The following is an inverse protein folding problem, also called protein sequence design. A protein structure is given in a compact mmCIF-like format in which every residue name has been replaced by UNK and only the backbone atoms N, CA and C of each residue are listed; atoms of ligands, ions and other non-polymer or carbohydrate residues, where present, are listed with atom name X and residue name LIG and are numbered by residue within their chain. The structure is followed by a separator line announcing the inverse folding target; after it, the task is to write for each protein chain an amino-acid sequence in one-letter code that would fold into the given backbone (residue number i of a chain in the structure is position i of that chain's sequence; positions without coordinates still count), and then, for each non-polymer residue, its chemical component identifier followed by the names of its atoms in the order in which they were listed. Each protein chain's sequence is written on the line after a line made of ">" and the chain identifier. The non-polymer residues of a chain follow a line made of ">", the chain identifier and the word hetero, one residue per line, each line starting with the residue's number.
data_IF_673931783862
#
_entry.id   IF_673931783862
#
_cell.length_a   1.000
_cell.length_b   1.000
_cell.length_c   1.000
_cell.angle_alpha   90.00
_cell.angle_beta   90.00
_cell.angle_gamma   90.00
#
_symmetry.space_group_name_H-M   'P 1'
#
loop_
_entity.id
_entity.type
_entity.pdbx_description
1 polymer ?
#
# COMPACT_ATOMS: atom_id res chain seq x y z
N UNK A 1 6.08 11.38 -26.33
CA UNK A 1 5.03 11.68 -26.87
C UNK A 1 4.10 13.01 -26.29
N UNK A 2 3.89 12.29 -24.68
CA UNK A 2 2.91 13.20 -24.36
C UNK A 2 3.27 15.26 -24.05
N UNK A 3 4.84 15.27 -23.70
CA UNK A 3 5.08 16.49 -24.17
C UNK A 3 6.23 17.19 -25.17
N UNK A 4 5.76 16.23 -25.86
CA UNK A 4 6.98 16.17 -26.92
C UNK A 4 8.45 16.39 -27.01
N UNK A 5 8.96 16.48 -25.79
CA UNK A 5 10.60 16.45 -25.10
C UNK A 5 10.70 15.17 -24.47
N UNK A 6 11.36 14.67 -24.56
CA UNK A 6 12.03 13.52 -23.57
C UNK A 6 13.54 13.80 -22.92
N UNK A 7 13.80 14.57 -21.37
CA UNK A 7 15.05 14.55 -21.06
C UNK A 7 15.68 13.17 -20.61
N UNK A 8 16.62 12.39 -21.23
CA UNK A 8 17.12 11.49 -21.23
C UNK A 8 18.20 11.26 -19.97
N UNK A 9 18.42 12.38 -19.01
CA UNK A 9 19.08 12.25 -17.86
C UNK A 9 18.05 11.66 -17.00
N UNK A 10 16.76 11.40 -17.03
CA UNK A 10 16.25 11.10 -16.00
C UNK A 10 15.83 12.36 -14.75
N UNK A 11 15.21 11.71 -13.82
CA UNK A 11 15.09 12.48 -12.44
C UNK A 11 13.43 13.42 -13.09
N UNK A 12 12.99 13.83 -11.69
CA UNK A 12 11.91 14.45 -11.84
C UNK A 12 10.22 13.53 -10.93
N UNK A 13 9.69 13.67 -12.43
CA UNK A 13 8.21 13.00 -11.57
C UNK A 13 7.87 11.57 -11.99
N UNK A 14 8.99 11.23 -12.30
CA UNK A 14 9.01 9.79 -12.89
C UNK A 14 10.11 8.66 -11.74
N UNK A 15 10.78 9.59 -11.23
CA UNK A 15 11.80 9.22 -10.18
C UNK A 15 11.18 9.27 -8.90
N UNK A 16 12.28 8.05 -7.80
CA UNK A 16 12.13 7.84 -6.30
C UNK A 16 12.24 9.04 -5.75
N UNK A 17 13.06 10.48 -5.96
CA UNK A 17 12.80 11.84 -5.49
C UNK A 17 11.46 12.31 -5.55
N UNK A 18 10.62 11.85 -5.86
CA UNK A 18 9.42 12.93 -5.80
C UNK A 18 8.73 11.94 -4.15
N UNK A 19 8.77 10.68 -3.93
CA UNK A 19 8.48 9.74 -3.61
C UNK A 19 9.15 10.67 -1.82
N UNK A 20 10.33 11.05 -1.71
CA UNK A 20 10.60 11.62 -0.61
C UNK A 20 9.86 12.77 -0.17
N UNK A 21 9.08 13.67 -0.91
CA UNK A 21 8.42 14.45 -0.33
C UNK A 21 6.44 14.19 0.38
N UNK A 22 6.44 12.60 -0.50
CA UNK A 22 5.31 11.65 0.10
C UNK A 22 5.38 11.81 1.47
N UNK A 23 6.38 10.51 1.55
CA UNK A 23 7.38 10.66 3.02
C UNK A 23 7.55 11.68 4.22
N UNK A 24 7.36 12.52 3.75
CA UNK A 24 7.86 13.46 4.37
C UNK A 24 6.27 13.74 5.12
N UNK A 25 5.75 14.34 3.84
CA UNK A 25 4.65 14.86 4.51
C UNK A 25 3.55 13.77 5.06
N UNK A 26 3.72 12.61 4.98
CA UNK A 26 3.17 11.05 5.69
C UNK A 26 3.51 11.10 7.36
N UNK A 27 4.59 12.16 7.16
CA UNK A 27 5.21 11.92 8.87
C UNK A 27 4.54 12.73 9.59
N UNK A 28 4.51 13.83 8.85
CA UNK A 28 3.16 15.26 9.66
C UNK A 28 1.93 14.14 9.81
N UNK A 29 1.16 13.56 8.98
CA UNK A 29 0.14 13.07 8.95
C UNK A 29 0.14 11.74 9.69
N UNK A 30 1.31 11.25 10.24
CA UNK A 30 1.03 9.81 11.57
C UNK A 30 1.28 10.87 12.56
N UNK A 31 2.08 11.88 12.56
CA UNK A 31 2.30 12.31 14.00
C UNK A 31 0.52 12.65 14.25
N UNK A 32 -0.18 13.31 13.57
CA UNK A 32 -1.04 14.02 13.80
C UNK A 32 -2.19 13.17 14.13
N UNK A 33 -2.77 12.04 13.10
CA UNK A 33 -3.58 11.08 13.75
C UNK A 33 -2.99 10.35 14.70
N UNK A 34 -2.17 9.93 15.11
CA UNK A 34 -1.66 9.10 16.22
C UNK A 34 -1.92 9.97 17.60
N UNK A 35 -1.65 10.91 17.71
CA UNK A 35 -1.37 12.28 18.84
C UNK A 35 -3.27 12.77 18.83
N UNK A 36 -3.95 12.44 17.80
CA UNK A 36 -5.20 12.89 17.76
C UNK A 36 -6.30 11.96 18.09
N UNK A 37 -5.86 10.94 17.37
CA UNK A 37 -6.98 10.24 17.60
C UNK A 37 -6.26 8.37 17.98
N UNK A 38 -5.38 8.53 18.12
CA UNK A 38 -4.61 7.21 18.29
C UNK A 38 -4.07 6.12 17.53
N UNK A 39 -4.31 6.11 16.02
CA UNK A 39 -4.62 5.99 14.77
C UNK A 39 -2.97 5.92 14.46
N UNK A 40 -2.46 4.29 14.48
CA UNK A 40 -1.38 3.94 13.98
C UNK A 40 -1.24 3.12 12.78
N UNK A 41 -0.21 3.69 11.82
CA UNK A 41 0.13 3.09 10.09
C UNK A 41 1.26 2.86 10.13
N UNK A 42 1.07 1.23 9.38
CA UNK A 42 2.32 0.27 9.58
C UNK A 42 2.34 -0.40 8.41
N UNK A 43 3.33 -0.93 7.37
CA UNK A 43 3.63 -1.60 6.52
C UNK A 43 4.30 -2.57 6.33
N UNK A 44 4.03 -3.76 5.74
CA UNK A 44 5.33 -4.64 5.62
C UNK A 44 5.24 -5.29 4.12
N UNK A 45 6.11 -5.80 3.61
CA UNK A 45 6.47 -6.76 2.54
C UNK A 45 5.54 -7.78 3.02
N UNK A 46 4.44 -8.13 2.18
CA UNK A 46 3.47 -9.31 2.33
C UNK A 46 3.31 -10.42 0.95
N UNK A 47 4.49 -10.07 0.11
CA UNK A 47 5.03 -10.84 -1.01
C UNK A 47 5.75 -10.34 -1.77
N UNK A 48 7.26 -11.10 -1.98
CA UNK A 48 8.23 -11.10 -3.14
C UNK A 48 8.51 -11.93 -4.07
N UNK A 49 7.72 -11.69 -5.65
CA UNK A 49 8.04 -13.03 -6.40
C UNK A 49 6.96 -13.64 -5.48
N UNK A 50 7.54 -15.16 -5.91
CA UNK A 50 7.09 -16.30 -5.03
C UNK A 50 6.72 -16.79 -3.66
N UNK A 51 7.46 -15.67 -3.09
CA UNK A 51 8.01 -16.09 -1.43
C UNK A 51 6.63 -15.00 -0.89
N UNK A 52 5.98 -15.93 0.08
CA UNK A 52 5.27 -14.96 0.72
C UNK A 52 5.53 -15.29 2.36
N UNK A 53 5.87 -14.13 3.54
CA UNK A 53 5.94 -14.58 4.75
C UNK A 53 4.27 -15.16 5.17
N UNK A 54 4.71 -16.05 6.08
CA UNK A 54 3.88 -17.21 6.42
C UNK A 54 3.14 -16.48 8.45
N UNK A 55 3.92 -15.63 8.50
CA UNK A 55 3.61 -15.13 10.27
C UNK A 55 4.04 -13.33 9.77
N UNK A 56 2.61 -12.63 10.80
CA UNK A 56 3.29 -10.92 11.05
C UNK A 56 3.69 -11.16 12.30
N UNK A 57 4.40 -10.46 12.48
CA UNK A 57 5.54 -10.18 13.73
C UNK A 57 5.83 -8.57 13.36
N UNK A 58 5.40 -7.67 13.78
CA UNK A 58 5.38 -6.24 14.01
C UNK A 58 7.06 -6.02 14.58
N UNK A 59 7.64 -6.32 15.26
CA UNK A 59 8.72 -6.07 16.12
C UNK A 59 10.08 -6.18 15.41
N UNK A 60 9.92 -7.30 14.15
CA UNK A 60 10.71 -7.42 13.41
C UNK A 60 10.84 -6.83 11.78
N UNK A 61 9.70 -5.96 11.45
CA UNK A 61 9.42 -5.37 10.16
C UNK A 61 10.32 -4.18 9.90
N UNK A 62 10.58 -3.68 10.89
CA UNK A 62 11.75 -2.68 10.82
C UNK A 62 13.30 -2.93 10.45
N UNK A 63 13.51 -4.17 11.54
CA UNK A 63 14.95 -4.40 11.39
C UNK A 63 15.74 -5.15 10.40
N UNK A 64 15.06 -5.43 9.19
CA UNK A 64 15.35 -5.98 8.43
C UNK A 64 15.46 -5.25 7.22
N UNK A 65 16.04 -5.43 6.08
CA UNK A 65 15.94 -4.51 4.71
C UNK A 65 14.84 -4.43 3.55
N UNK A 66 13.70 -5.60 4.50
CA UNK A 66 12.49 -6.42 3.14
C UNK A 66 11.83 -5.55 3.52
N UNK A 67 11.74 -5.01 5.22
CA UNK A 67 10.53 -5.20 6.15
C UNK A 67 9.29 -6.36 5.95
N UNK A 68 9.99 -7.41 5.87
CA UNK A 68 9.19 -8.64 5.89
C UNK A 68 8.91 -8.56 7.47
N UNK A 69 7.79 -9.20 7.33
CA UNK A 69 7.48 -9.27 9.22
C UNK A 69 7.90 -11.08 9.94
N UNK A 70 8.23 -12.06 8.73
CA UNK A 70 8.78 -12.90 9.06
C UNK A 70 10.46 -13.28 9.11
N UNK A 71 10.67 -13.67 9.95
CA UNK A 71 12.14 -13.49 10.38
C UNK A 71 12.85 -14.62 9.59
N UNK A 72 12.02 -15.81 9.58
CA UNK A 72 12.58 -17.38 9.81
C UNK A 72 12.79 -16.95 7.75
N UNK A 73 11.89 -15.74 6.97
CA UNK A 73 11.86 -15.64 5.67
C UNK A 73 12.80 -14.92 5.24
N UNK A 74 13.62 -14.28 6.05
CA UNK A 74 14.57 -13.31 5.50
C UNK A 74 16.20 -13.60 5.04
N UNK A 75 16.14 -14.89 4.74
CA UNK A 75 17.51 -15.72 4.37
C UNK A 75 17.03 -15.87 3.13
N UNK A 76 16.02 -16.31 3.10
CA UNK A 76 15.08 -17.11 1.72
C UNK A 76 14.93 -15.80 0.76
N UNK A 77 14.81 -14.58 1.00
CA UNK A 77 14.59 -13.52 0.08
C UNK A 77 15.93 -12.52 -0.23
N UNK A 78 16.99 -12.83 1.09
CA UNK A 78 18.29 -12.73 0.29
C UNK A 78 18.83 -13.54 -0.80
N UNK A 79 18.59 -15.08 -0.63
CA UNK A 79 19.28 -15.48 -1.73
C UNK A 79 18.71 -15.47 -2.79
N UNK A 80 16.90 -15.16 -2.79
CA UNK A 80 16.34 -15.21 -3.93
C UNK A 80 16.65 -13.52 -4.79
N UNK A 81 16.98 -12.72 -4.13
CA UNK A 81 17.57 -11.07 -4.75
C UNK A 81 18.94 -11.30 -4.97
N UNK A 82 19.80 -12.53 -4.61
CA UNK A 82 21.17 -12.43 -5.23
C UNK A 82 20.87 -13.42 -6.29
N UNK A 83 20.11 -14.15 -6.65
CA UNK A 83 19.85 -15.03 -7.75
C UNK A 83 19.28 -14.18 -8.64
N UNK A 84 18.79 -12.85 -8.42
CA UNK A 84 17.81 -12.34 -9.85
C UNK A 84 18.91 -11.37 -9.69
N UNK A 85 19.84 -10.96 -9.01
CA UNK A 85 21.05 -9.75 -9.37
C UNK A 85 21.78 -10.91 -10.53
N UNK A 86 22.47 -11.95 -10.15
CA UNK A 86 23.20 -12.98 -10.95
C UNK A 86 22.61 -13.50 -12.17
N UNK A 87 21.27 -13.51 -12.59
CA UNK A 87 20.29 -13.51 -13.50
C UNK A 87 20.28 -12.27 -14.40
N UNK A 88 20.73 -11.03 -13.53
CA UNK A 88 20.26 -9.72 -14.23
C UNK A 88 18.75 -9.54 -14.43
N UNK A 89 17.95 -9.95 -13.54
CA UNK A 89 16.14 -9.91 -13.75
C UNK A 89 16.18 -9.41 -12.91
N UNK A 90 14.51 -9.05 -12.30
CA UNK A 90 13.63 -8.51 -11.75
C UNK A 90 12.59 -8.99 -11.35
N UNK A 91 11.71 -8.46 -10.18
CA UNK A 91 10.70 -9.42 -9.73
C UNK A 91 9.44 -8.36 -8.93
N UNK A 92 8.40 -8.68 -9.04
CA UNK A 92 7.28 -7.69 -8.63
C UNK A 92 7.31 -8.05 -7.27
N UNK A 93 6.48 -7.42 -6.25
CA UNK A 93 6.24 -7.41 -4.86
C UNK A 93 4.54 -7.08 -4.53
N UNK A 94 4.01 -7.22 -3.23
CA UNK A 94 3.19 -6.81 -2.73
C UNK A 94 3.27 -6.01 -1.08
N UNK A 95 2.87 -5.28 -1.38
CA UNK A 95 3.05 -4.96 0.34
C UNK A 95 1.29 -4.33 0.77
N UNK A 96 1.71 -4.83 2.22
CA UNK A 96 0.28 -4.65 3.04
C UNK A 96 0.53 -3.65 3.76
N UNK A 97 -0.64 -2.78 3.91
CA UNK A 97 -0.58 -1.44 4.90
C UNK A 97 -1.57 -1.21 5.58
N UNK A 98 -1.56 -1.68 7.08
CA UNK A 98 -2.91 -1.57 8.06
C UNK A 98 -2.76 -0.20 8.73
N UNK A 99 -3.37 0.54 9.39
CA UNK A 99 -4.47 1.76 10.21
C UNK A 99 -5.33 0.63 10.97
N UNK A 100 -4.53 1.09 12.14
CA UNK A 100 -5.30 0.60 13.51
C UNK A 100 -5.65 1.58 14.25
N UNK A 101 -7.16 1.17 15.01
CA UNK A 101 -7.86 2.60 15.69
C UNK A 101 -8.21 3.49 14.67
N UNK A 102 -8.65 3.58 13.43
CA UNK A 102 -9.19 4.59 12.77
C UNK A 102 -10.73 4.35 13.47
N UNK A 103 -11.43 5.65 13.28
CA UNK A 103 -12.67 5.89 14.45
C UNK A 103 -13.90 5.14 13.17
N UNK A 104 -14.83 5.19 13.42
CA UNK A 104 -15.94 4.94 12.23
C UNK A 104 -16.57 6.00 11.97
N UNK A 105 -16.80 5.79 10.57
CA UNK A 105 -17.56 7.06 9.84
C UNK A 105 -16.29 8.09 8.68
N UNK A 106 -14.75 7.91 8.81
CA UNK A 106 -14.00 8.65 8.25
C UNK A 106 -14.39 8.16 6.27
N UNK A 107 -15.20 8.92 5.41
CA UNK A 107 -14.87 8.45 3.86
C UNK A 107 -16.37 9.58 3.58
N UNK A 108 -16.47 10.15 2.09
CA UNK A 108 -17.32 11.29 1.66
C UNK A 108 -17.75 10.32 0.45
N UNK A 109 -18.99 9.30 0.48
CA UNK A 109 -19.86 9.03 0.03
C UNK A 109 -20.58 10.17 -0.94
N UNK A 110 -21.03 9.86 -2.04
CA UNK A 110 -20.69 8.89 -3.03
C UNK A 110 -19.44 8.99 -4.17
N UNK A 111 -18.51 9.86 -4.12
CA UNK A 111 -17.98 9.94 -5.14
C UNK A 111 -16.65 9.81 -4.70
N UNK A 112 -15.95 10.49 -3.01
CA UNK A 112 -14.97 10.33 -2.42
C UNK A 112 -14.81 9.34 -1.36
N UNK A 113 -15.33 8.08 -1.51
CA UNK A 113 -15.31 6.82 -1.10
C UNK A 113 -14.00 6.56 -0.37
N UNK A 114 -13.75 6.03 1.38
CA UNK A 114 -12.22 6.23 1.67
C UNK A 114 -11.94 4.98 0.83
N UNK A 115 -12.22 4.16 0.56
CA UNK A 115 -11.65 3.14 -0.34
C UNK A 115 -11.53 3.45 -1.81
N UNK A 116 -11.66 4.46 -2.14
CA UNK A 116 -11.87 4.94 -3.64
C UNK A 116 -10.72 5.81 -3.49
N UNK A 117 -10.19 7.10 -2.69
CA UNK A 117 -9.26 7.57 -2.46
C UNK A 117 -8.05 7.25 -2.05
N UNK A 118 -8.30 6.01 -1.19
CA UNK A 118 -7.02 4.62 -1.15
C UNK A 118 -6.35 3.93 -2.30
N UNK A 119 -7.59 3.55 -2.97
CA UNK A 119 -7.12 2.59 -4.21
C UNK A 119 -6.36 4.10 -4.99
N UNK A 120 -6.75 5.29 -5.56
CA UNK A 120 -6.57 6.70 -6.14
C UNK A 120 -4.77 6.86 -5.44
N UNK A 121 -4.47 6.76 -4.23
CA UNK A 121 -3.31 7.72 -3.42
C UNK A 121 -2.39 5.98 -3.34
N UNK A 122 -2.97 4.62 -3.72
CA UNK A 122 -1.54 3.91 -3.72
C UNK A 122 -1.45 3.72 -5.22
N UNK A 123 -2.13 3.60 -6.19
CA UNK A 123 -2.48 3.25 -7.78
C UNK A 123 -1.53 4.13 -8.19
N UNK A 124 -1.62 5.82 -7.88
CA UNK A 124 -0.90 6.96 -8.11
C UNK A 124 0.95 6.93 -7.60
N UNK A 125 1.61 5.27 -7.08
CA UNK A 125 3.03 5.39 -6.84
C UNK A 125 3.27 4.51 -7.75
N UNK A 126 4.40 5.07 -8.09
CA UNK A 126 5.60 4.46 -9.51
C UNK A 126 5.15 2.81 -9.22
N UNK A 127 4.98 2.33 -10.38
CA UNK A 127 5.04 0.58 -10.47
C UNK A 127 3.76 -0.24 -9.53
N UNK A 128 3.33 1.00 -9.07
CA UNK A 128 1.98 -0.37 -8.80
C UNK A 128 0.99 -0.28 -9.85
N UNK A 129 0.26 -1.85 -9.65
CA UNK A 129 -0.27 -2.03 -10.70
C UNK A 129 -1.54 -2.80 -10.48
N UNK A 130 -1.64 -3.04 -9.15
CA UNK A 130 -3.08 -3.02 -8.46
C UNK A 130 -3.66 -3.01 -6.83
N UNK A 131 -4.76 -2.71 -6.49
CA UNK A 131 -5.06 -2.28 -5.00
C UNK A 131 -6.05 -3.35 -4.71
N UNK A 132 -5.73 -3.72 -3.45
CA UNK A 132 -7.02 -4.18 -2.96
C UNK A 132 -7.19 -4.08 -1.47
N UNK A 133 -8.66 -3.98 -1.07
CA UNK A 133 -8.80 -3.35 0.19
C UNK A 133 -9.59 -4.89 1.22
N UNK A 134 -9.05 -5.19 2.58
CA UNK A 134 -9.60 -6.28 2.98
C UNK A 134 -9.02 -7.48 1.89
N UNK A 135 -10.28 -8.32 2.02
CA UNK A 135 -9.51 -9.92 1.53
C UNK A 135 -9.61 -9.60 0.14
N UNK A 136 -10.12 -8.13 -0.39
CA UNK A 136 -9.54 -8.01 -2.15
C UNK A 136 -9.98 -8.89 -2.91
N UNK A 137 -9.68 -9.26 -4.19
CA UNK A 137 -9.45 -10.30 -5.47
C UNK A 137 -10.16 -11.68 -4.64
N UNK A 138 -10.11 -12.09 -3.43
CA UNK A 138 -10.15 -13.31 -3.13
C UNK A 138 -11.34 -13.18 -2.55
N UNK A 139 -12.49 -12.05 -2.65
CA UNK A 139 -13.81 -11.97 -2.38
C UNK A 139 -14.31 -12.57 -3.47
N UNK A 140 -14.09 -12.41 -4.71
CA UNK A 140 -14.71 -13.05 -5.54
C UNK A 140 -15.39 -14.34 -5.99
N UNK A 141 -14.24 -15.31 -5.08
CA UNK A 141 -14.74 -16.62 -5.04
C UNK A 141 -15.39 -16.75 -3.36
N UNK A 142 -16.21 -16.01 -2.76
CA UNK A 142 -16.98 -16.38 -1.56
C UNK A 142 -18.40 -16.10 -2.04
N UNK A 143 -19.24 -16.79 -0.89
CA UNK A 143 -20.56 -16.47 -0.91
C UNK A 143 -20.58 -15.76 0.39
N UNK A 144 -21.86 -14.74 0.13
CA UNK A 144 -21.99 -13.53 1.10
C UNK A 144 -22.78 -14.07 2.68
N UNK A 145 -22.43 -15.75 2.96
CA UNK A 145 -23.02 -15.86 4.23
C UNK A 145 -21.50 -16.24 4.87
N UNK A 146 -20.98 -16.08 3.97
CA UNK A 146 -19.11 -16.03 4.51
C UNK A 146 -18.43 -15.19 4.19
N UNK A 147 -18.37 -14.39 3.22
CA UNK A 147 -17.81 -12.47 3.37
C UNK A 147 -18.50 -11.68 4.00
N UNK A 148 -19.81 -11.64 4.59
CA UNK A 148 -20.04 -10.46 5.55
C UNK A 148 -19.11 -10.74 6.82
N UNK A 149 -19.40 -9.18 7.04
CA UNK A 149 -18.08 -9.28 8.55
C UNK A 149 -19.94 -9.23 9.72
N UNK A 150 -19.66 -10.10 10.51
CA UNK A 150 -21.24 -10.34 11.26
C UNK A 150 -20.58 -9.40 12.71
N UNK A 151 -21.44 -8.53 13.41
CA UNK A 151 -21.28 -7.58 14.64
C UNK A 151 -22.33 -8.01 15.36
N UNK A 152 -21.12 -8.02 16.63
CA UNK A 152 -21.82 -8.17 17.88
C UNK A 152 -21.81 -7.00 18.82
N UNK A 153 -22.45 -7.36 20.25
CA UNK A 153 -21.97 -6.08 20.93
C UNK A 153 -20.70 -6.03 21.33
N UNK A 154 -19.71 -6.98 21.36
CA UNK A 154 -18.47 -7.35 22.01
C UNK A 154 -17.52 -6.74 20.53
N UNK A 155 -18.26 -6.62 19.44
CA UNK A 155 -17.41 -6.29 18.19
C UNK A 155 -17.51 -7.23 16.85
N UNK A 156 -17.10 -7.02 15.78
CA UNK A 156 -17.09 -7.20 14.41
C UNK A 156 -16.57 -9.00 14.43
N UNK A 157 -17.14 -10.02 14.47
CA UNK A 157 -16.46 -11.48 14.05
C UNK A 157 -15.48 -11.45 13.15
N UNK A 158 -15.65 -10.69 12.23
CA UNK A 158 -14.17 -11.31 10.90
C UNK A 158 -14.10 -9.46 10.57
N UNK A 159 -13.15 -9.23 9.36
CA UNK A 159 -12.44 -8.17 8.65
C UNK A 159 -12.45 -8.20 7.30
N UNK A 160 -13.22 -8.97 6.43
CA UNK A 160 -13.33 -9.72 5.28
C UNK A 160 -13.45 -8.13 4.09
N UNK A 161 -14.07 -6.73 5.14
CA UNK A 161 -13.96 -5.71 4.11
C UNK A 161 -12.81 -4.66 4.59
N UNK A 162 -12.18 -5.47 5.51
CA UNK A 162 -10.66 -4.75 5.37
C UNK A 162 -10.68 -3.02 5.83
N UNK A 163 -11.69 -2.78 7.19
CA UNK A 163 -12.08 -1.61 7.50
C UNK A 163 -13.12 -0.69 7.19
N UNK A 164 -13.33 -1.13 5.89
CA UNK A 164 -14.05 0.13 4.82
C UNK A 164 -15.39 -0.69 4.33
N UNK A 165 -16.24 -0.34 5.29
CA UNK A 165 -18.22 -0.89 4.82
C UNK A 165 -18.83 1.11 4.13
N UNK A 166 -19.22 0.69 2.79
CA UNK A 166 -20.03 1.62 2.03
C UNK A 166 -18.94 2.91 2.19
N UNK A 167 -17.91 2.32 1.60
CA UNK A 167 -17.00 3.78 1.41
C UNK A 167 -17.09 4.22 2.51
N UNK A 168 -17.25 3.80 3.85
CA UNK A 168 -16.60 5.01 5.19
C UNK A 168 -15.79 3.50 5.72
N UNK A 169 -14.79 4.18 6.81
CA UNK A 169 -14.35 3.48 8.24
C UNK A 169 -15.54 2.99 8.93
N UNK A 170 -15.18 1.56 9.43
CA UNK A 170 -15.68 0.84 10.29
C UNK A 170 -15.22 0.50 11.61
N UNK A 171 -14.39 1.56 12.13
CA UNK A 171 -13.90 1.22 13.03
C UNK A 171 -12.26 0.05 13.14
N UNK A 172 -13.16 -0.95 12.55
CA UNK A 172 -11.88 -2.15 12.22
C UNK A 172 -10.49 -1.54 11.42
N UNK A 173 -9.56 -2.54 11.72
CA UNK A 173 -8.16 -2.00 11.24
C UNK A 173 -8.56 -2.01 9.39
N UNK A 174 -7.82 -0.75 8.93
CA UNK A 174 -8.08 -0.61 7.12
C UNK A 174 -7.10 -1.06 6.68
N UNK A 175 -6.89 -2.29 6.10
CA UNK A 175 -5.90 -3.40 5.43
C UNK A 175 -6.01 -2.63 3.59
N UNK A 176 -5.00 -2.30 3.56
CA UNK A 176 -5.22 -2.12 1.97
C UNK A 176 -3.59 -2.93 1.65
N UNK A 177 -3.55 -3.67 0.63
CA UNK A 177 -2.57 -4.47 -0.29
C UNK A 177 -2.12 -3.47 -1.28
N UNK A 178 -1.37 -3.51 -1.71
CA UNK A 178 -0.83 -2.92 -3.34
C UNK A 178 0.03 -3.76 -4.03
N UNK A 179 0.14 -4.17 -5.24
CA UNK A 179 0.90 -4.77 -5.74
C UNK A 179 1.54 -3.91 -6.94
N UNK A 180 2.86 -4.18 -6.93
CA UNK A 180 4.11 -3.74 -7.96
C UNK A 180 4.61 -4.46 -8.84
N UNK A 181 4.16 -4.02 -10.12
CA UNK A 181 5.54 -4.65 -11.45
C UNK A 181 6.91 -4.97 -10.69
N UNK A 182 7.35 -5.91 -11.48
CA UNK A 182 8.77 -5.70 -11.87
C UNK A 182 9.42 -4.38 -12.44
N UNK A 183 10.84 -4.25 -11.61
CA UNK A 183 11.64 -3.01 -12.32
C UNK A 183 11.72 -3.14 -14.29
N UNK A 184 11.65 -1.96 -14.72
CA UNK A 184 11.66 -2.67 -16.70
C UNK A 184 13.21 -2.35 -16.61
N UNK A 185 13.91 -1.55 -15.80
CA UNK A 185 15.31 -1.32 -16.56
C UNK A 185 16.13 -2.42 -15.88
N UNK A 186 16.73 -3.30 -17.37
CA UNK A 186 17.07 -4.79 -16.55
C UNK A 186 18.38 -4.45 -17.35
N UNK A 187 19.80 -5.49 -17.60
CA UNK A 187 21.28 -5.30 -18.23
C UNK A 187 20.97 -6.41 -19.04
N UNK A 188 20.03 -7.15 -18.75
CA UNK A 188 19.76 -7.79 -20.73
C UNK A 188 19.27 -7.46 -21.18
N UNK A 189 19.47 -7.20 -22.56
CA UNK A 189 19.29 -6.57 -23.41
C UNK A 189 17.62 -6.95 -23.87
N UNK A 190 16.93 -5.58 -24.26
CA UNK A 190 15.80 -5.66 -24.75
C UNK A 190 15.20 -4.93 -25.58
N UNK A 191 14.31 -5.29 -27.13
CA UNK A 191 13.78 -4.35 -27.68
C UNK A 191 12.96 -3.85 -27.52
N UNK A 192 13.74 -2.13 -28.69
CA UNK A 192 12.90 -1.12 -28.52
C UNK A 192 12.67 -0.58 -29.47
N UNK A 193 12.66 0.92 -29.54
CA UNK A 193 12.52 1.82 -30.60
C UNK A 193 13.11 2.63 -30.34
N UNK A 194 13.98 3.50 -30.98
CA UNK A 194 14.43 4.99 -30.97
C UNK A 194 13.59 6.09 -30.77
N UNK A 195 14.16 7.68 -31.20
CA UNK A 195 12.80 8.44 -31.66
C UNK A 195 12.62 8.65 -33.11
N UNK A 196 12.94 8.06 -34.10
CA UNK A 196 12.87 7.80 -34.95
C UNK A 196 11.98 6.75 -35.83
N UNK A 197 11.86 5.95 -34.43
CA UNK A 197 10.58 4.97 -34.60
C UNK A 197 11.83 3.22 -35.52
N UNK A 198 12.52 3.56 -35.10
CA UNK A 198 13.46 2.25 -35.91
C UNK A 198 13.39 1.48 -34.82
N UNK A 199 13.45 0.35 -34.94
CA UNK A 199 13.69 -1.21 -34.00
C UNK A 199 15.17 -1.05 -33.56
N UNK A 200 15.82 -1.18 -32.14
CA UNK A 200 16.98 -1.09 -31.44
C UNK A 200 16.98 -1.76 -30.42
N UNK A 201 17.67 -1.92 -29.91
CA UNK A 201 18.32 -2.92 -28.82
C UNK A 201 18.53 -2.14 -27.85
N UNK A 202 17.95 -1.93 -26.47
CA UNK A 202 18.38 -1.54 -25.08
C UNK A 202 18.55 -2.07 -24.07
N UNK A 203 19.91 -1.55 -23.57
CA UNK A 203 20.61 -2.50 -22.15
C UNK A 203 20.26 -1.19 -21.45
N UNK A 204 20.33 -1.08 -20.13
CA UNK A 204 20.77 -0.03 -19.50
C UNK A 204 21.97 -0.95 -18.74
N UNK A 205 22.70 0.19 -18.25
CA UNK A 205 23.93 -0.06 -17.54
C UNK A 205 23.81 0.30 -16.39
N UNK A 206 24.70 -0.01 -14.89
CA UNK A 206 24.60 0.80 -13.92
C UNK A 206 23.70 -0.55 -12.83
N UNK A 207 23.76 0.01 -11.10
CA UNK A 207 23.06 -0.65 -10.44
C UNK A 207 21.72 -0.55 -10.25
N UNK A 208 20.89 -1.64 -10.60
CA UNK A 208 19.31 -1.46 -10.82
C UNK A 208 18.87 -2.18 -9.73
N UNK A 209 17.24 -1.23 -8.62
CA UNK A 209 17.09 -2.50 -7.86
C UNK A 209 16.28 -3.57 -8.11
N UNK A 210 16.59 -5.11 -8.09
CA UNK A 210 15.70 -6.02 -8.50
C UNK A 210 14.15 -6.18 -8.01
N UNK A 211 13.76 -4.98 -6.81
CA UNK A 211 12.60 -5.12 -6.47
C UNK A 211 12.24 -4.00 -6.23
N UNK A 212 11.80 -2.81 -7.05
CA UNK A 212 11.31 -2.07 -6.07
C UNK A 212 10.62 -1.66 -5.08
N UNK A 213 9.39 -2.45 -5.29
CA UNK A 213 8.17 -2.57 -4.59
C UNK A 213 8.77 -3.09 -2.31
N UNK A 214 9.94 -3.28 -2.64
CA UNK A 214 10.62 -3.67 -0.90
C UNK A 214 10.21 -1.71 -0.58
N UNK A 215 10.62 -1.10 -1.36
CA UNK A 215 11.10 0.47 -0.92
C UNK A 215 10.02 0.98 -0.64
N UNK A 216 8.53 0.73 -1.43
CA UNK A 216 7.17 0.94 -1.31
C UNK A 216 6.55 1.08 -0.05
N UNK A 217 7.15 0.16 0.79
CA UNK A 217 6.55 0.60 2.18
C UNK A 217 6.37 1.35 3.03
N UNK A 218 6.95 2.49 3.46
CA UNK A 218 7.13 3.28 3.83
C UNK A 218 5.96 4.93 2.76
N UNK A 219 6.25 4.33 1.77
CA UNK A 219 5.19 5.54 0.76
C UNK A 219 4.12 4.72 0.48
N UNK A 220 3.79 3.45 0.56
CA UNK A 220 2.59 3.17 1.17
C UNK A 220 2.01 3.64 2.13
N UNK A 221 2.15 3.80 3.51
CA UNK A 221 2.09 3.64 5.07
C UNK A 221 1.76 5.31 4.65
N UNK A 222 2.85 6.44 4.13
CA UNK A 222 2.65 7.74 3.84
C UNK A 222 1.28 7.73 3.13
N UNK A 223 0.56 7.32 1.94
CA UNK A 223 -0.19 7.49 0.99
C UNK A 223 -1.35 7.50 2.19
N UNK A 224 -1.35 6.58 2.35
CA UNK A 224 -2.48 5.53 3.74
C UNK A 224 -2.98 7.12 4.55
N UNK A 225 -1.81 7.16 5.56
CA UNK A 225 -1.48 8.42 6.29
C UNK A 225 -2.57 9.70 5.84
N UNK A 226 -2.30 10.25 4.53
CA UNK A 226 -2.45 11.22 3.69
C UNK A 226 -4.02 11.25 3.57
N UNK A 227 -4.64 10.04 2.72
CA UNK A 227 -5.59 10.25 2.52
C UNK A 227 -6.45 9.74 4.18
N UNK A 228 -6.03 9.59 5.06
CA UNK A 228 -6.63 9.10 6.52
C UNK A 228 -6.52 10.69 7.14
N UNK A 229 -6.03 11.49 6.96
CA UNK A 229 -6.11 12.83 7.77
C UNK A 229 -6.77 13.65 6.85
N UNK A 230 -7.02 13.91 5.57
CA UNK A 230 -7.90 14.39 5.02
C UNK A 230 -9.50 14.01 5.42
N UNK A 231 -9.57 13.00 5.17
CA UNK A 231 -10.82 12.03 5.84
C UNK A 231 -10.83 12.56 7.33
N UNK A 232 -10.09 12.77 8.12
CA UNK A 232 -10.80 12.93 9.26
C UNK A 232 -10.96 14.22 9.46
N UNK A 233 -10.01 15.56 8.84
CA UNK A 233 -10.49 16.72 8.68
C UNK A 233 -12.30 17.42 7.72
N UNK A 234 -11.77 16.33 6.97
CA UNK A 234 -13.76 16.37 6.33
C UNK A 234 -15.16 15.98 6.80
N UNK A 235 -14.40 15.00 7.80
CA UNK A 235 -15.25 14.19 8.61
C UNK A 235 -15.63 15.72 10.05
N UNK A 236 -14.76 16.07 10.57
CA UNK A 236 -14.60 16.99 11.72
C UNK A 236 -15.31 18.04 11.13
N UNK A 237 -14.83 18.70 9.44
CA UNK A 237 -16.26 19.76 9.05
C UNK A 237 -17.50 19.46 8.82
N UNK A 238 -17.99 18.12 8.52
CA UNK A 238 -19.23 18.00 8.00
C UNK A 238 -19.66 17.29 9.39
N UNK A 239 -19.78 16.57 10.29
CA UNK A 239 -20.50 16.19 11.14
C UNK A 239 -19.99 16.74 12.94
N UNK A 240 -19.65 18.13 12.88
CA UNK A 240 -19.08 18.77 13.86
C UNK A 240 -20.20 18.25 15.28
N UNK A 241 -21.29 18.58 15.07
CA UNK A 241 -22.82 18.00 16.32
C UNK A 241 -23.03 16.55 16.04
N UNK A 242 -22.58 15.56 15.61
CA UNK A 242 -23.42 13.99 15.49
C UNK A 242 -22.95 13.91 16.86
N UNK A 243 -23.96 13.22 17.44
CA UNK A 243 -24.33 12.63 18.49
C UNK A 243 -24.99 11.32 18.31
N UNK A 244 -24.41 10.14 18.47
CA UNK A 244 -24.58 8.74 18.79
C UNK A 244 -25.46 8.62 20.36
N UNK A 245 -26.75 7.57 20.51
CA UNK A 245 -27.12 7.12 21.55
C UNK A 245 -26.43 5.69 21.56
N UNK A 246 -25.99 5.32 20.37
CA UNK A 246 -25.35 3.87 20.79
C UNK A 246 -23.74 4.50 20.99
N UNK A 247 -23.52 3.15 21.95
CA UNK A 247 -22.11 3.10 22.65
C UNK A 247 -21.08 2.45 21.12
N UNK A 248 -19.83 3.18 21.63
CA UNK A 248 -18.79 2.85 20.29
C UNK A 248 -18.64 1.27 20.59
N UNK A 249 -19.12 0.73 19.60
CA UNK A 249 -18.81 -1.15 19.22
C UNK A 249 -17.36 -1.09 18.64
N UNK A 250 -16.53 -2.17 19.57
CA UNK A 250 -15.17 -2.44 19.97
C UNK A 250 -15.17 -2.67 17.81
N UNK A 251 -13.71 -2.60 17.93
CA UNK A 251 -13.18 -3.25 16.44
C UNK A 251 -13.23 -5.25 16.55
N UNK A 252 -13.23 -5.74 17.28
CA UNK A 252 -12.73 -7.06 17.48
C UNK A 252 -13.69 -7.58 19.02
N UNK A 253 -14.22 -8.68 19.06
CA UNK A 253 -14.39 -9.22 20.09
C UNK A 253 -12.59 -9.69 20.88
N UNK A 254 -12.83 -9.38 22.61
CA UNK A 254 -11.42 -9.58 23.21
C UNK A 254 -11.54 -10.80 23.08
#
# INVERSE_FOLDING_TARGET
>A
QKYGLRDYRGGGRSSARETAMRVAAGAIAKKYLLERFGVRIRGYLSQLGPIRPEKLDWEVVETNPFFCPDAARVPELEAYMDALRKEGNSVGARITTVATGVPPGWGEPVFERLDAELAFAMMSINAAKGVEIGDGFAAVEQKGTAHRDEITSEGFLSNHAGGILGGISSGQDIVVHTAFKPTSSLRLPGRTINLQGEAVEVVTTGRHDPCVGIRATPICEAMLALVLMDHALRQRAQNADVSTTLAAIPAHPD
#
